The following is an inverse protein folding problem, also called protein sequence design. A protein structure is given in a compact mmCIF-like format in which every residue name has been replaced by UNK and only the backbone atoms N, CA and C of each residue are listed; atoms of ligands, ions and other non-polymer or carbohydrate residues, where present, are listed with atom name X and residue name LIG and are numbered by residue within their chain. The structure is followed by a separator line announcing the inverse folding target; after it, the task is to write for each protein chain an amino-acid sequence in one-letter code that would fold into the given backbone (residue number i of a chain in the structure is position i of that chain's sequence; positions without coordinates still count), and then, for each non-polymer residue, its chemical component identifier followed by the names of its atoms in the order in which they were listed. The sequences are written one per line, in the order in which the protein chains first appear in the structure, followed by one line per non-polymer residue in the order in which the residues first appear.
data_IF_854813633245
#
_entry.id   IF_854813633245
#
_cell.length_a   1.000
_cell.length_b   1.000
_cell.length_c   1.000
_cell.angle_alpha   90.00
_cell.angle_beta   90.00
_cell.angle_gamma   90.00
#
_symmetry.space_group_name_H-M   'P 1'
#
loop_
_entity.id
_entity.type
_entity.pdbx_description
1 polymer ?
#
# COMPACT_ATOMS: atom_id res chain seq x y z
N UNK A 1 19.11 17.84 -1.56
CA UNK A 1 18.70 17.68 0.03
C UNK A 1 17.20 17.48 -0.65
N UNK A 2 16.51 16.36 -0.23
CA UNK A 2 14.94 15.95 -0.76
C UNK A 2 14.16 16.92 0.30
N UNK A 3 13.05 17.28 0.05
CA UNK A 3 12.18 18.41 0.53
C UNK A 3 10.83 17.39 1.09
N UNK A 4 10.97 15.91 0.67
CA UNK A 4 9.94 15.39 1.03
C UNK A 4 10.81 13.80 0.88
N UNK A 5 10.43 12.73 1.68
CA UNK A 5 10.33 10.91 1.75
C UNK A 5 9.15 10.52 2.01
N UNK A 6 9.13 9.66 1.07
CA UNK A 6 7.91 8.43 1.16
C UNK A 6 8.62 7.20 1.39
N UNK A 7 7.64 6.39 2.22
CA UNK A 7 8.36 4.65 2.34
C UNK A 7 6.79 3.96 3.09
N UNK A 8 6.78 3.19 3.38
CA UNK A 8 5.51 2.02 3.56
C UNK A 8 4.94 2.61 4.88
N UNK A 9 5.22 2.77 5.87
CA UNK A 9 4.57 3.28 7.18
C UNK A 9 5.14 3.53 7.99
N UNK A 10 4.64 4.07 9.10
CA UNK A 10 5.42 4.64 10.52
C UNK A 10 6.10 3.53 11.04
N UNK A 11 5.93 2.56 11.44
CA UNK A 11 6.85 1.00 11.65
C UNK A 11 8.14 1.20 11.06
N UNK A 12 8.07 0.95 10.07
CA UNK A 12 9.49 1.26 9.03
C UNK A 12 10.16 2.52 8.62
N UNK A 13 9.42 3.57 8.92
CA UNK A 13 9.31 4.77 8.68
C UNK A 13 10.77 5.36 10.04
N UNK A 14 9.89 4.51 10.79
CA UNK A 14 10.53 4.87 12.36
C UNK A 14 11.95 4.28 12.49
N UNK A 15 11.93 2.95 11.76
CA UNK A 15 13.74 2.50 11.54
C UNK A 15 14.06 3.30 10.96
N UNK A 16 13.88 3.80 10.03
CA UNK A 16 14.94 4.57 8.98
C UNK A 16 15.44 5.96 9.79
N UNK A 17 14.55 6.23 10.77
CA UNK A 17 14.78 7.26 11.44
C UNK A 17 14.60 8.97 10.87
N UNK A 18 13.38 8.68 10.02
CA UNK A 18 12.73 9.37 9.29
C UNK A 18 11.97 10.78 9.98
N UNK A 19 11.61 10.18 11.05
CA UNK A 19 10.99 11.10 12.54
C UNK A 19 11.47 12.17 12.91
N UNK A 20 13.06 11.33 13.11
CA UNK A 20 14.17 12.76 13.72
C UNK A 20 14.55 13.75 12.58
N UNK A 21 14.48 13.48 11.27
CA UNK A 21 14.70 14.94 10.10
C UNK A 21 13.79 15.55 10.00
N UNK A 22 12.26 14.84 9.62
CA UNK A 22 11.07 15.69 9.00
C UNK A 22 9.72 15.60 10.54
N UNK A 23 9.69 17.27 10.84
CA UNK A 23 8.71 17.55 11.82
C UNK A 23 7.76 16.86 11.40
N UNK A 24 6.77 17.14 10.04
CA UNK A 24 5.74 16.97 9.64
C UNK A 24 5.60 15.26 8.81
N UNK A 25 4.47 14.94 9.23
CA UNK A 25 4.06 13.54 8.61
C UNK A 25 3.13 13.52 8.28
N UNK A 26 2.39 13.27 6.91
CA UNK A 26 1.01 13.26 6.09
C UNK A 26 0.68 12.07 6.12
N UNK A 27 -0.47 11.98 5.62
CA UNK A 27 -1.63 11.28 5.48
C UNK A 27 -3.17 11.45 5.01
N UNK A 28 -3.48 10.96 4.10
CA UNK A 28 -3.15 9.10 3.50
C UNK A 28 -2.08 9.09 2.54
N UNK A 29 -1.18 8.02 2.65
CA UNK A 29 -0.76 7.51 1.59
C UNK A 29 -1.53 7.81 0.15
N UNK A 30 -1.22 8.85 -0.71
CA UNK A 30 -2.13 9.17 -1.64
C UNK A 30 -2.02 7.84 -2.66
N UNK A 31 -1.18 7.70 -3.04
CA UNK A 31 -0.68 6.99 -4.45
C UNK A 31 -0.37 5.21 -4.06
N UNK A 32 -0.58 4.87 -2.89
CA UNK A 32 -0.35 3.38 -2.57
C UNK A 32 -0.71 3.53 -1.08
N UNK A 33 -1.91 3.40 -0.66
CA UNK A 33 -2.85 3.39 0.31
C UNK A 33 -2.41 1.93 1.31
N UNK A 34 -2.00 0.97 0.58
CA UNK A 34 -2.00 -0.22 0.73
C UNK A 34 -0.72 -0.66 -0.33
N UNK A 35 0.07 -1.64 0.34
CA UNK A 35 1.34 -2.29 -0.41
C UNK A 35 0.65 -3.89 -0.46
N UNK A 36 0.41 -4.59 -1.37
CA UNK A 36 0.63 -6.48 -1.74
C UNK A 36 2.21 -6.34 -1.78
N UNK A 37 2.50 -7.50 -0.94
CA UNK A 37 3.90 -8.04 -1.29
C UNK A 37 3.60 -9.14 -2.39
N UNK A 38 5.37 -9.69 -3.12
CA UNK A 38 5.01 -10.55 -4.02
C UNK A 38 5.98 -11.43 -3.46
N UNK A 39 6.46 -12.53 -3.83
CA UNK A 39 7.03 -13.55 -3.81
C UNK A 39 7.58 -14.19 -5.28
N UNK A 40 8.91 -13.44 -5.68
CA UNK A 40 9.61 -13.37 -7.16
C UNK A 40 10.17 -14.81 -7.68
N UNK A 41 10.09 -16.01 -8.48
CA UNK A 41 10.42 -17.13 -8.45
C UNK A 41 11.24 -17.43 -9.97
N UNK A 42 12.53 -17.71 -9.86
CA UNK A 42 12.65 -17.91 -11.51
C UNK A 42 11.88 -19.22 -12.18
N UNK A 43 11.04 -18.78 -13.12
CA UNK A 43 10.42 -19.86 -13.28
C UNK A 43 11.19 -21.24 -13.59
N UNK A 44 11.89 -21.20 -14.42
CA UNK A 44 12.35 -22.39 -14.73
C UNK A 44 13.51 -23.32 -13.53
N UNK A 45 14.23 -22.64 -12.65
CA UNK A 45 14.03 -23.13 -11.41
C UNK A 45 12.72 -23.53 -10.66
N UNK A 46 11.77 -23.00 -10.52
CA UNK A 46 10.80 -23.30 -10.12
C UNK A 46 9.96 -24.61 -10.47
N UNK A 47 9.82 -24.89 -11.99
CA UNK A 47 9.42 -25.78 -12.77
C UNK A 47 10.57 -27.13 -12.19
N UNK A 48 11.50 -26.66 -12.49
CA UNK A 48 12.70 -27.93 -11.84
C UNK A 48 12.44 -28.66 -10.59
N UNK A 49 12.07 -28.01 -9.94
CA UNK A 49 11.56 -28.63 -8.65
C UNK A 49 10.74 -29.85 -8.39
N UNK A 50 10.89 -30.39 -7.66
CA UNK A 50 9.76 -32.02 -7.91
C UNK A 50 8.01 -30.96 -7.18
N UNK A 51 7.07 -31.49 -7.46
CA UNK A 51 5.61 -30.83 -7.40
C UNK A 51 5.61 -30.90 -6.04
N UNK A 52 5.81 -31.83 -5.13
CA UNK A 52 5.82 -31.63 -3.50
C UNK A 52 6.47 -30.31 -3.02
N UNK A 53 7.45 -29.73 -3.23
CA UNK A 53 8.16 -29.06 -3.45
C UNK A 53 7.73 -27.21 -3.68
N UNK A 54 7.13 -27.47 -5.04
CA UNK A 54 6.46 -26.67 -5.57
C UNK A 54 5.14 -26.25 -4.53
N UNK A 55 4.63 -27.23 -4.53
CA UNK A 55 2.91 -27.33 -3.50
C UNK A 55 3.63 -26.40 -2.15
N UNK A 56 4.60 -26.87 -1.30
CA UNK A 56 5.48 -26.40 -0.08
C UNK A 56 5.50 -24.98 -0.27
N UNK A 57 6.37 -24.00 -1.33
CA UNK A 57 6.78 -23.03 -1.81
C UNK A 57 5.29 -22.31 -1.93
N UNK A 58 4.03 -22.74 -2.63
CA UNK A 58 2.87 -22.12 -2.66
C UNK A 58 2.59 -21.56 -0.93
N UNK A 59 2.49 -22.93 -0.09
CA UNK A 59 1.32 -23.15 0.85
C UNK A 59 2.16 -21.90 1.74
N UNK A 60 3.45 -21.74 2.16
CA UNK A 60 4.26 -21.16 2.71
C UNK A 60 3.99 -19.57 2.26
N UNK A 61 4.30 -19.57 0.70
CA UNK A 61 3.70 -18.06 0.50
C UNK A 61 2.52 -17.56 1.16
N UNK A 62 1.53 -18.44 0.64
CA UNK A 62 0.42 -18.06 1.11
C UNK A 62 0.36 -17.72 2.95
N UNK A 63 0.95 -18.38 3.60
CA UNK A 63 0.78 -18.26 5.10
C UNK A 63 1.53 -17.23 5.20
N UNK A 64 2.43 -17.02 4.69
CA UNK A 64 3.52 -15.62 5.29
C UNK A 64 3.21 -13.98 4.32
N UNK A 65 1.85 -14.88 3.65
CA UNK A 65 0.96 -13.00 3.09
C UNK A 65 0.20 -12.42 4.17
N UNK A 66 -0.52 -13.52 4.75
CA UNK A 66 -1.25 -13.63 5.50
C UNK A 66 -0.69 -12.95 6.73
N UNK A 67 0.17 -13.73 7.86
CA UNK A 67 1.25 -13.31 8.47
C UNK A 67 1.93 -12.18 8.28
N UNK A 68 2.31 -11.28 7.42
CA UNK A 68 2.78 -10.40 7.17
C UNK A 68 2.15 -8.75 7.01
N UNK A 69 0.76 -9.26 6.53
CA UNK A 69 -0.06 -8.28 6.67
C UNK A 69 -0.45 -8.07 8.26
N UNK A 70 -0.90 -9.00 8.58
CA UNK A 70 -1.41 -8.34 10.28
C UNK A 70 -0.54 -8.38 11.40
N UNK A 71 1.40 -8.51 10.32
CA UNK A 71 2.50 -7.90 11.60
C UNK A 71 2.27 -6.61 11.50
N UNK A 72 2.19 -6.20 9.87
CA UNK A 72 2.21 -4.92 9.39
C UNK A 72 1.72 -4.17 10.37
N UNK A 73 -0.05 -4.30 10.24
CA UNK A 73 -1.05 -3.66 10.79
C UNK A 73 -0.52 -3.50 12.60
N UNK A 74 -0.16 -4.21 12.89
CA UNK A 74 0.30 -4.62 14.69
C UNK A 74 1.13 -3.82 14.39
N UNK A 75 2.16 -3.96 14.13
CA UNK A 75 3.43 -2.90 14.44
C UNK A 75 3.40 -1.52 13.68
N UNK A 76 2.41 -1.02 12.92
CA UNK A 76 2.16 0.67 12.33
C UNK A 76 1.24 0.90 13.44
N UNK A 77 0.14 -0.36 13.64
CA UNK A 77 -0.54 0.73 14.94
C UNK A 77 0.18 1.22 16.45
N UNK A 78 1.37 0.20 17.08
CA UNK A 78 1.79 0.67 17.80
C UNK A 78 2.80 1.99 17.57
N UNK A 79 3.35 1.85 16.02
CA UNK A 79 4.17 3.17 15.96
C UNK A 79 3.64 4.38 15.67
N UNK A 80 2.28 4.57 15.40
CA UNK A 80 1.61 5.76 15.32
C UNK A 80 1.28 6.01 16.85
N UNK A 81 1.08 5.12 17.50
CA UNK A 81 1.10 5.44 19.19
C UNK A 81 1.88 6.15 19.69
N UNK A 82 3.65 5.36 19.20
CA UNK A 82 4.71 6.15 19.92
C UNK A 82 4.97 7.35 18.71
N UNK A 83 4.67 7.81 17.61
CA UNK A 83 4.58 9.40 17.36
C UNK A 83 3.88 10.18 17.99
N UNK A 84 2.52 9.36 18.59
CA UNK A 84 1.79 10.57 19.33
C UNK A 84 2.08 10.64 20.62
N UNK A 85 2.79 9.93 21.05
CA UNK A 85 2.96 9.98 22.85
C UNK A 85 4.73 10.28 22.79
N UNK A 86 6.00 9.55 22.11
CA UNK A 86 6.82 10.38 22.92
C UNK A 86 7.61 11.18 21.86
N UNK A 87 7.16 11.31 20.47
CA UNK A 87 7.28 12.12 19.55
C UNK A 87 6.29 13.46 19.34
N UNK A 88 5.65 13.66 20.79
CA UNK A 88 4.55 14.71 20.70
C UNK A 88 5.29 15.94 20.47
N UNK A 89 4.96 17.22 19.83
CA UNK A 89 5.72 18.00 19.48
C UNK A 89 6.77 18.03 18.78
N UNK A 90 7.45 17.19 18.65
CA UNK A 90 8.77 16.85 17.80
C UNK A 90 8.08 16.33 16.18
N UNK A 91 7.06 15.47 15.93
CA UNK A 91 6.22 15.43 15.12
C UNK A 91 4.89 15.49 14.86
N UNK A 92 4.48 16.59 13.72
CA UNK A 92 3.19 16.78 13.38
C UNK A 92 2.28 16.01 12.52
N UNK A 93 1.69 15.38 12.97
CA UNK A 93 0.66 14.18 12.27
C UNK A 93 -0.37 15.30 11.81
N UNK A 94 -0.39 15.07 10.28
CA UNK A 94 -1.30 15.66 9.06
C UNK A 94 -2.01 15.25 8.59
N UNK A 95 -3.26 15.76 8.13
CA UNK A 95 -4.02 15.18 6.88
C UNK A 95 -3.57 15.79 5.59
N UNK A 96 -3.59 15.14 4.71
CA UNK A 96 -3.13 16.04 3.00
C UNK A 96 -4.86 17.05 2.89
N UNK A 97 -4.45 18.27 2.80
CA UNK A 97 -5.78 18.79 2.22
C UNK A 97 -6.39 17.77 1.01
N UNK A 98 -7.96 17.57 1.33
CA UNK A 98 -8.84 16.81 0.25
C UNK A 98 -8.96 17.62 -1.00
N UNK A 99 -8.66 19.09 -1.39
CA UNK A 99 -8.42 19.48 -3.16
C UNK A 99 -7.37 18.65 -3.34
N UNK A 100 -6.18 18.93 -2.47
CA UNK A 100 -4.72 18.34 -3.05
C UNK A 100 -4.79 16.47 -3.39
N UNK A 101 -5.62 16.16 -2.80
CA UNK A 101 -5.82 14.79 -2.73
C UNK A 101 -6.89 14.36 -4.37
N UNK A 102 -7.79 15.31 -4.54
CA UNK A 102 -8.68 14.97 -5.73
C UNK A 102 -7.98 15.52 -6.97
N UNK A 103 -6.76 16.61 -6.83
CA UNK A 103 -5.83 17.09 -8.18
C UNK A 103 -5.20 15.89 -7.98
N UNK A 104 -4.39 15.25 -6.75
CA UNK A 104 -3.38 13.97 -7.06
C UNK A 104 -3.85 13.16 -7.89
N UNK A 105 -5.58 12.65 -7.73
CA UNK A 105 -6.02 11.78 -8.25
C UNK A 105 -6.54 11.81 -9.73
N UNK A 106 -6.56 13.27 -10.07
CA UNK A 106 -7.12 13.35 -11.29
C UNK A 106 -5.35 13.47 -12.00
N UNK A 107 -4.87 13.52 -11.67
CA UNK A 107 -3.29 13.55 -12.78
C UNK A 107 -2.58 12.28 -12.64
N UNK A 108 -3.25 11.42 -11.74
CA UNK A 108 -2.72 10.04 -11.63
C UNK A 108 -3.24 9.32 -12.92
N UNK A 109 -4.88 9.87 -12.45
CA UNK A 109 -5.48 9.15 -13.60
C UNK A 109 -5.38 9.34 -15.28
N UNK A 110 -4.70 10.53 -14.95
CA UNK A 110 -3.93 10.84 -16.74
C UNK A 110 -2.82 10.36 -16.91
N UNK A 111 -1.93 10.21 -16.18
CA UNK A 111 -0.76 9.56 -15.96
C UNK A 111 -1.16 8.02 -16.48
N UNK A 112 -1.66 7.43 -15.26
CA UNK A 112 -2.09 5.86 -15.26
C UNK A 112 -2.58 5.60 -17.28
N UNK A 113 -3.45 6.24 -18.21
CA UNK A 113 -3.63 6.56 -18.84
C UNK A 113 -2.61 6.43 -20.45
N UNK A 114 -1.98 7.33 -20.57
CA UNK A 114 -0.96 7.43 -21.20
C UNK A 114 -0.10 6.04 -20.85
N UNK A 115 0.23 6.13 -19.71
CA UNK A 115 1.19 4.70 -19.60
C UNK A 115 0.36 3.48 -20.18
N UNK A 116 -0.55 3.30 -19.58
CA UNK A 116 -1.51 2.24 -20.20
C UNK A 116 -1.45 1.86 -22.35
N UNK A 117 -1.51 2.95 -22.69
CA UNK A 117 -1.69 3.23 -24.37
C UNK A 117 -0.36 3.08 -24.84
N UNK A 118 0.66 2.83 -24.24
CA UNK A 118 2.31 2.74 -24.46
C UNK A 118 2.53 1.66 -25.47
N UNK A 119 1.91 0.17 -25.06
CA UNK A 119 1.91 -1.05 -25.61
C UNK A 119 1.08 -1.78 -25.22
N UNK A 120 0.94 -2.62 -26.25
CA UNK A 120 -0.58 -3.81 -26.36
C UNK A 120 -0.57 -4.66 -25.36
N UNK A 121 0.53 -4.43 -24.07
CA UNK A 121 0.50 -5.49 -23.22
C UNK A 121 0.29 -4.58 -21.59
N UNK A 122 0.38 -3.09 -22.16
CA UNK A 122 0.07 -2.53 -21.09
C UNK A 122 -1.44 -2.26 -20.82
N UNK A 123 -2.20 -2.14 -21.85
CA UNK A 123 -3.61 -2.13 -22.04
C UNK A 123 -4.04 -3.28 -21.98
N UNK A 124 -3.86 -4.31 -22.37
CA UNK A 124 -4.28 -5.77 -22.00
C UNK A 124 -4.24 -5.60 -20.41
N UNK A 125 -3.12 -5.25 -19.54
CA UNK A 125 -3.19 -5.42 -18.23
C UNK A 125 -3.95 -4.14 -17.70
N UNK A 126 -3.92 -3.05 -18.24
CA UNK A 126 -4.82 -1.99 -17.64
C UNK A 126 -6.58 -2.42 -17.69
N UNK A 127 -7.10 -2.49 -18.77
CA UNK A 127 -8.07 -3.22 -19.11
C UNK A 127 -8.48 -4.80 -18.16
N UNK A 128 -7.83 -5.20 -17.92
CA UNK A 128 -8.05 -6.49 -16.65
C UNK A 128 -8.23 -5.47 -15.45
N UNK A 129 -7.23 -4.78 -14.99
CA UNK A 129 -7.01 -3.97 -13.87
C UNK A 129 -8.38 -3.30 -13.91
N UNK A 130 -8.69 -2.30 -14.16
CA UNK A 130 -9.96 -1.64 -14.55
C UNK A 130 -11.04 -2.23 -14.17
N UNK A 131 -11.53 -3.24 -15.32
CA UNK A 131 -12.80 -4.55 -15.14
C UNK A 131 -12.94 -4.76 -13.77
N UNK A 132 -11.50 -5.16 -12.88
CA UNK A 132 -11.62 -5.98 -11.53
C UNK A 132 -12.20 -4.62 -10.75
N UNK A 133 -11.27 -3.52 -10.76
CA UNK A 133 -11.85 -2.73 -9.48
C UNK A 133 -13.03 -2.08 -9.96
N UNK A 134 -13.90 -1.59 -11.34
CA UNK A 134 -15.09 -1.84 -11.36
C UNK A 134 -16.23 -3.01 -10.64
N UNK A 135 -15.80 -4.40 -10.04
CA UNK A 135 -16.14 -5.00 -9.86
C UNK A 135 -16.40 -5.28 -8.42
N UNK A 136 -15.31 -4.72 -7.94
CA UNK A 136 -15.11 -4.84 -6.48
C UNK A 136 -15.45 -3.46 -5.55
N UNK A 137 -14.84 -2.34 -6.56
CA UNK A 137 -15.38 -1.34 -6.19
C UNK A 137 -16.58 -1.09 -4.99
N UNK A 138 -17.66 -1.18 -5.90
CA UNK A 138 -19.29 -1.44 -5.24
C UNK A 138 -18.86 -2.24 -3.67
N UNK A 139 -18.58 -3.58 -3.81
CA UNK A 139 -18.45 -4.36 -2.83
C UNK A 139 -17.94 -3.14 -1.71
N UNK A 140 -16.58 -2.74 -1.97
CA UNK A 140 -16.07 -2.77 -0.88
C UNK A 140 -16.75 -1.37 -0.36
N UNK A 141 -17.32 -0.35 -1.17
CA UNK A 141 -18.36 0.64 -0.77
C UNK A 141 -19.72 0.34 0.56
N UNK A 142 -20.07 -1.28 0.37
CA UNK A 142 -21.22 -1.40 1.15
C UNK A 142 -20.36 -2.36 1.99
N UNK A 143 -19.26 -3.00 2.36
CA UNK A 143 -18.64 -3.72 3.15
C UNK A 143 -17.71 -3.02 4.06
N UNK A 144 -16.71 -3.09 4.29
CA UNK A 144 -15.83 -2.56 5.39
C UNK A 144 -15.67 -1.12 5.38
N UNK A 145 -15.63 -0.52 4.34
CA UNK A 145 -15.79 0.62 3.66
C UNK A 145 -16.85 1.80 4.23
N UNK A 146 -18.28 0.90 4.32
CA UNK A 146 -19.23 1.70 4.35
C UNK A 146 -19.22 1.75 6.36
N UNK A 147 -18.84 0.18 7.17
CA UNK A 147 -18.58 0.24 8.21
C UNK A 147 -17.98 1.51 8.61
N UNK A 148 -16.50 1.43 8.20
CA UNK A 148 -15.51 3.07 8.59
C UNK A 148 -16.40 3.87 8.50
N UNK A 149 -16.85 4.50 7.22
CA UNK A 149 -17.43 5.74 7.35
C UNK A 149 -18.85 6.16 7.95
N UNK A 150 -19.95 5.30 8.30
CA UNK A 150 -21.19 5.34 9.29
C UNK A 150 -21.04 5.12 10.34
N UNK A 151 -19.73 3.78 11.07
CA UNK A 151 -19.79 3.67 12.69
C UNK A 151 -18.99 4.72 13.24
N UNK A 152 -18.14 5.09 12.61
CA UNK A 152 -16.72 5.56 12.86
C UNK A 152 -15.92 4.51 13.57
N UNK A 153 -14.43 4.25 13.72
CA UNK A 153 -13.46 3.64 14.58
C UNK A 153 -12.20 4.64 14.97
#
# INVERSE_FOLDING_TARGET
MNDAAEWVGPHDDMKLGLHKTAPYYYYPGWHEPGTTLEFGFNKKAYEALPADLQRTLDHAAAAVQVYSLSDFHAKNAIALGRLKTEFKGKVEILQLPVPVLRDLKKLAAGVIKEESEKTPMARKVHASFTKFQALVGPWDHVAEGAYHHFVGV
#
